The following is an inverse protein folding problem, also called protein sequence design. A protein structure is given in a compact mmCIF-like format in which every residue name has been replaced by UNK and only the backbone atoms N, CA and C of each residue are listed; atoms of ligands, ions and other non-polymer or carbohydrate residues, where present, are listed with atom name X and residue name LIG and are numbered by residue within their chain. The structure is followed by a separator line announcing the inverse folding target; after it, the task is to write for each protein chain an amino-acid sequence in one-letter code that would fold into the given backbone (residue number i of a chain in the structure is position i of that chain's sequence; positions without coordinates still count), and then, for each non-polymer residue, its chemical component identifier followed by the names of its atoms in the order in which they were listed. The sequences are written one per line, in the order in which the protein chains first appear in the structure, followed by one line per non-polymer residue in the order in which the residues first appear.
data_IF_255170443133
#
_entry.id   IF_255170443133
#
_cell.length_a   1.000
_cell.length_b   1.000
_cell.length_c   1.000
_cell.angle_alpha   90.00
_cell.angle_beta   90.00
_cell.angle_gamma   90.00
#
_symmetry.space_group_name_H-M   'P 1'
#
loop_
_entity.id
_entity.type
_entity.pdbx_description
1 polymer ?
#
# COMPACT_ATOMS: atom_id res chain seq x y z
N UNK A 1 7.68 8.41 -7.42
CA UNK A 1 8.01 7.71 -8.11
C UNK A 1 7.85 6.20 -8.42
N UNK A 2 7.62 5.69 -9.28
CA UNK A 2 7.58 4.33 -10.19
C UNK A 2 8.85 3.43 -10.53
N UNK A 3 8.80 1.90 -9.51
CA UNK A 3 9.92 1.54 -10.00
C UNK A 3 9.41 0.49 -10.98
N UNK A 4 10.54 0.39 -12.00
CA UNK A 4 10.89 -0.66 -12.70
C UNK A 4 11.53 -2.06 -12.02
N UNK A 5 11.53 -2.92 -11.74
CA UNK A 5 12.13 -3.88 -11.61
C UNK A 5 12.16 -5.23 -12.28
N UNK A 6 13.50 -5.50 -13.26
CA UNK A 6 13.93 -6.17 -14.17
C UNK A 6 14.75 -7.41 -12.78
N UNK A 7 14.04 -8.35 -13.57
CA UNK A 7 14.53 -10.08 -12.99
C UNK A 7 15.72 -10.48 -13.81
N UNK A 8 16.37 -11.90 -13.63
CA UNK A 8 17.32 -12.40 -14.51
C UNK A 8 16.62 -13.66 -15.40
N UNK A 9 16.61 -13.53 -16.98
CA UNK A 9 16.27 -14.00 -17.46
C UNK A 9 15.49 -15.60 -17.27
N UNK A 10 16.26 -16.25 -16.33
CA UNK A 10 15.96 -17.74 -16.39
C UNK A 10 15.36 -17.81 -14.51
N UNK A 11 15.35 -16.37 -14.25
CA UNK A 11 14.95 -16.38 -12.58
C UNK A 11 13.45 -16.66 -12.15
N UNK A 12 12.62 -17.61 -11.80
CA UNK A 12 11.36 -18.21 -11.36
C UNK A 12 10.42 -17.19 -10.74
N UNK A 13 11.66 -16.89 -9.89
CA UNK A 13 10.86 -15.45 -9.20
C UNK A 13 11.42 -14.44 -8.81
N UNK A 14 10.67 -13.48 -8.50
CA UNK A 14 11.85 -12.23 -8.62
C UNK A 14 12.13 -12.01 -6.79
N UNK A 15 13.19 -11.38 -6.72
CA UNK A 15 13.37 -11.38 -5.37
C UNK A 15 12.95 -10.16 -4.82
N UNK A 16 12.37 -10.83 -3.11
CA UNK A 16 12.29 -9.81 -2.72
C UNK A 16 12.87 -9.16 -2.11
N UNK A 17 12.44 -7.58 -2.61
CA UNK A 17 13.14 -6.15 -2.32
C UNK A 17 12.75 -5.45 -1.19
N UNK A 18 13.45 -5.24 -0.07
CA UNK A 18 13.21 -4.35 1.07
C UNK A 18 12.23 -3.11 0.68
N UNK A 19 11.33 -2.71 1.49
CA UNK A 19 10.45 -1.41 0.98
C UNK A 19 9.31 -1.75 -0.06
N UNK A 20 9.73 -2.13 -0.88
CA UNK A 20 8.18 -2.67 -1.91
C UNK A 20 7.51 -3.66 -1.32
N UNK A 21 6.22 -3.18 -1.23
CA UNK A 21 5.22 -4.65 -0.71
C UNK A 21 4.71 -5.64 -1.37
N UNK A 22 5.33 -6.31 -2.64
CA UNK A 22 5.58 -7.04 -2.78
C UNK A 22 6.70 -6.66 -4.35
N UNK A 23 7.56 -7.82 -5.09
CA UNK A 23 8.28 -7.84 -6.01
C UNK A 23 7.54 -7.95 -7.28
N UNK A 24 6.21 -7.27 -7.35
CA UNK A 24 5.59 -6.82 -8.67
C UNK A 24 4.83 -5.34 -8.83
N UNK A 25 5.17 -5.02 -7.40
CA UNK A 25 4.76 -3.29 -7.15
C UNK A 25 5.24 -2.12 -7.83
N UNK A 26 4.51 -1.55 -8.45
CA UNK A 26 5.20 -0.34 -9.26
C UNK A 26 5.34 0.56 -8.18
N UNK A 27 5.14 0.64 -7.43
CA UNK A 27 5.00 1.97 -6.18
C UNK A 27 5.15 1.19 -4.92
N UNK A 28 6.17 1.99 -4.09
CA UNK A 28 6.83 1.90 -2.77
C UNK A 28 5.75 1.59 -1.88
N UNK A 29 6.30 1.16 -0.71
CA UNK A 29 5.41 1.40 0.51
C UNK A 29 4.96 2.15 1.26
N UNK A 30 5.67 3.46 0.82
CA UNK A 30 5.59 5.06 1.05
C UNK A 30 4.30 5.70 0.55
N UNK A 31 4.20 5.36 -0.65
CA UNK A 31 3.16 5.50 -2.04
C UNK A 31 1.61 5.05 -1.47
N UNK A 32 2.01 3.84 -0.68
CA UNK A 32 0.55 3.46 -0.46
C UNK A 32 0.39 3.56 1.22
N UNK A 33 1.11 4.37 2.23
CA UNK A 33 0.83 4.98 3.51
C UNK A 33 0.48 6.33 2.88
N UNK A 34 1.14 7.10 2.02
CA UNK A 34 1.00 8.40 1.87
C UNK A 34 -0.72 9.13 1.30
N UNK A 35 -1.16 7.63 0.85
CA UNK A 35 -2.49 7.92 -0.03
C UNK A 35 -3.61 7.40 1.00
N UNK A 36 -2.97 6.23 2.07
CA UNK A 36 -3.79 6.32 3.12
C UNK A 36 -3.74 7.12 3.99
N UNK A 37 -2.83 7.81 4.18
CA UNK A 37 -2.95 9.17 5.44
C UNK A 37 -3.63 10.28 4.60
N UNK A 38 -3.87 10.58 3.56
CA UNK A 38 -4.64 11.67 3.22
C UNK A 38 -5.81 11.24 3.04
N UNK A 39 -6.33 10.16 2.35
CA UNK A 39 -7.46 9.58 2.18
C UNK A 39 -8.44 9.42 3.59
N UNK A 40 -7.64 8.80 4.78
CA UNK A 40 -8.19 8.13 6.10
C UNK A 40 -7.99 8.93 6.84
N UNK A 41 -6.67 9.18 7.36
CA UNK A 41 -6.35 10.17 7.98
C UNK A 41 -7.17 11.87 8.01
N UNK A 42 -5.85 12.68 7.36
CA UNK A 42 -6.67 13.52 6.39
C UNK A 42 -8.04 13.72 6.21
N UNK A 43 -8.80 12.79 5.50
CA UNK A 43 -9.94 12.48 5.44
C UNK A 43 -10.86 13.75 3.83
N UNK A 44 -9.58 13.52 2.70
CA UNK A 44 -9.99 14.06 2.09
C UNK A 44 -10.07 13.34 0.33
N UNK A 45 -11.08 13.50 -0.57
CA UNK A 45 -11.15 12.73 -1.41
C UNK A 45 -10.15 11.98 -1.92
N UNK A 46 -10.49 11.04 -2.46
CA UNK A 46 -9.38 10.06 -3.57
C UNK A 46 -9.29 10.96 -4.87
N UNK A 47 -10.04 12.07 -5.59
CA UNK A 47 -9.74 12.74 -6.65
C UNK A 47 -8.41 13.50 -6.09
N UNK A 48 -8.81 13.69 -4.88
CA UNK A 48 -8.15 15.37 -4.02
C UNK A 48 -6.70 14.52 -4.05
N UNK A 49 -6.55 13.63 -3.52
CA UNK A 49 -5.33 12.93 -3.14
C UNK A 49 -4.54 12.70 -4.17
N UNK A 50 -5.05 12.06 -5.54
CA UNK A 50 -4.27 12.33 -7.04
C UNK A 50 -4.05 13.74 -7.04
N UNK A 51 -4.25 14.78 -6.88
CA UNK A 51 -3.68 16.27 -7.56
C UNK A 51 -2.34 16.22 -5.81
N UNK A 52 -2.70 16.02 -5.18
CA UNK A 52 -1.91 16.43 -3.80
C UNK A 52 -0.47 15.25 -4.21
N UNK A 53 -0.62 14.51 -4.32
CA UNK A 53 0.35 13.26 -4.77
C UNK A 53 1.02 13.94 -6.14
N UNK A 54 0.14 14.02 -7.01
CA UNK A 54 0.79 14.88 -8.33
C UNK A 54 1.61 16.12 -7.99
N UNK A 55 1.29 17.13 -7.22
CA UNK A 55 1.83 18.35 -6.81
C UNK A 55 3.00 17.80 -6.04
N UNK A 56 2.94 17.44 -4.71
CA UNK A 56 4.23 16.93 -4.37
C UNK A 56 4.88 16.44 -4.90
N UNK A 57 4.56 14.96 -5.38
CA UNK A 57 5.74 14.43 -5.98
C UNK A 57 6.14 14.05 -7.33
N UNK A 58 5.24 14.51 -7.76
CA UNK A 58 5.34 14.21 -9.29
C UNK A 58 4.61 13.44 -10.22
N UNK A 59 3.81 12.55 -9.03
CA UNK A 59 3.38 11.72 -9.52
C UNK A 59 1.89 11.45 -10.14
N UNK A 60 1.74 11.19 -11.21
CA UNK A 60 0.17 11.03 -11.45
C UNK A 60 0.28 9.75 -11.17
N UNK A 61 -0.98 9.10 -9.98
CA UNK A 61 -1.38 8.34 -9.61
C UNK A 61 -2.94 8.84 -10.08
N UNK A 62 -3.86 7.82 -10.57
CA UNK A 62 -4.83 7.75 -11.28
C UNK A 62 -6.09 7.35 -10.05
N UNK A 63 -7.19 7.39 -10.24
CA UNK A 63 -8.16 7.50 -9.08
C UNK A 63 -8.35 5.82 -9.06
N UNK A 64 -8.57 4.91 -10.04
CA UNK A 64 -8.26 3.25 -10.04
C UNK A 64 -7.17 2.82 -8.87
N UNK A 65 -5.66 3.43 -9.50
CA UNK A 65 -4.64 3.31 -8.77
C UNK A 65 -4.56 3.26 -7.50
N UNK A 66 -4.85 4.25 -6.79
CA UNK A 66 -4.97 4.84 -5.78
C UNK A 66 -5.93 4.29 -4.92
N UNK A 67 -7.33 3.38 -5.14
CA UNK A 67 -8.21 2.50 -5.30
C UNK A 67 -7.29 1.40 -4.81
N UNK A 68 -6.76 0.51 -5.52
CA UNK A 68 -6.33 -0.58 -5.92
C UNK A 68 -4.92 -0.75 -4.68
N UNK A 69 -4.20 0.05 -4.52
CA UNK A 69 -3.38 0.90 -3.83
C UNK A 69 -4.06 0.62 -2.19
N UNK A 70 -5.31 0.56 -1.38
CA UNK A 70 -5.84 0.78 -0.45
C UNK A 70 -6.64 -0.06 -0.39
N UNK A 71 -6.90 -0.78 -1.00
CA UNK A 71 -7.00 -2.50 -1.59
C UNK A 71 -6.26 -3.74 -0.67
N UNK A 72 -4.98 -3.17 -1.68
CA UNK A 72 -4.26 -4.05 -1.14
C UNK A 72 -3.63 -4.07 -0.09
N UNK A 73 -3.37 -2.52 0.93
CA UNK A 73 -3.26 -2.37 1.88
C UNK A 73 -4.02 -3.05 3.04
N UNK A 74 -5.46 -2.77 2.80
CA UNK A 74 -6.74 -3.36 3.57
C UNK A 74 -6.04 -5.06 3.45
N UNK A 75 -6.35 -5.70 1.93
CA UNK A 75 -5.83 -7.06 2.12
C UNK A 75 -4.19 -7.31 2.99
N UNK A 76 -3.74 -7.02 2.87
CA UNK A 76 -2.22 -6.60 3.93
C UNK A 76 -2.16 -6.73 5.55
N UNK A 77 -3.08 -6.44 5.93
CA UNK A 77 -4.13 -5.82 6.98
C UNK A 77 -4.86 -6.53 7.48
N UNK A 78 -5.42 -7.23 7.06
CA UNK A 78 -6.72 -8.30 7.30
C UNK A 78 -5.80 -9.54 8.30
N UNK A 79 -4.95 -9.80 7.61
CA UNK A 79 -3.94 -10.74 8.30
C UNK A 79 -3.71 -10.27 10.18
N UNK A 80 -3.17 -9.28 9.96
CA UNK A 80 -2.41 -9.09 11.67
C UNK A 80 -3.57 -8.82 11.71
N UNK A 81 -4.95 -7.45 11.61
CA UNK A 81 -5.97 -7.24 12.65
C UNK A 81 -6.39 -8.46 12.91
N UNK A 82 -6.75 -9.84 12.26
CA UNK A 82 -7.43 -11.01 13.13
C UNK A 82 -6.74 -11.46 13.93
N UNK A 83 -5.18 -11.52 14.15
CA UNK A 83 -4.34 -12.05 14.68
C UNK A 83 -4.42 -11.17 16.19
N UNK A 84 -4.54 -10.09 16.28
CA UNK A 84 -4.69 -9.07 16.92
C UNK A 84 -6.18 -9.19 17.47
N UNK A 85 -7.43 -9.23 17.24
CA UNK A 85 -8.09 -9.24 17.56
C UNK A 85 -9.15 -10.39 18.84
N UNK A 86 -7.66 -11.71 17.71
CA UNK A 86 -7.83 -12.85 18.70
C UNK A 86 -7.17 -12.91 20.28
N UNK A 87 -6.05 -12.09 20.08
CA UNK A 87 -5.45 -11.90 20.95
C UNK A 87 -6.03 -10.89 22.24
N UNK A 88 -6.67 -9.88 21.79
CA UNK A 88 -7.71 -8.75 22.79
C UNK A 88 -8.54 -10.06 22.94
N UNK A 89 -9.29 -10.77 22.51
CA UNK A 89 -10.60 -11.77 22.69
C UNK A 89 -10.01 -12.51 24.03
N UNK A 90 -8.57 -13.34 23.88
CA UNK A 90 -8.15 -13.92 24.90
C UNK A 90 -8.07 -12.93 25.78
N UNK A 91 -7.43 -11.45 25.60
CA UNK A 91 -7.22 -11.01 27.11
C UNK A 91 -8.31 -10.23 27.78
N UNK A 92 -9.25 -10.26 27.42
CA UNK A 92 -10.42 -10.36 27.74
C UNK A 92 -11.57 -11.00 28.33
N UNK A 93 -11.05 -12.39 27.98
CA UNK A 93 -12.21 -13.43 29.26
C UNK A 93 -11.37 -13.73 30.43
N UNK A 94 -10.90 -12.77 30.67
CA UNK A 94 -10.78 -12.35 32.93
C UNK A 94 -11.99 -12.02 33.56
#
# INVERSE_FOLDING_TARGET
MCYHIYGLPLATQLPKISGLRNSRSEYGIEIILTVAFLHYWIGISLDHVCEVMAFFTGLEVSKSQANALLNQLSHDWKQEYNTLAELLAQQLVI
#
